data_IF_563853817268
#
_entry.id   IF_563853817268
#
_cell.length_a   1.000
_cell.length_b   1.000
_cell.length_c   1.000
_cell.angle_alpha   90.00
_cell.angle_beta   90.00
_cell.angle_gamma   90.00
#
_symmetry.space_group_name_H-M   'P 1'
#
loop_
_entity.id
_entity.type
_entity.pdbx_description
1 polymer ?
#
# COMPACT_ATOMS: atom_id res chain seq x y z
N UNK A 1 -32.06 8.29 28.16
CA UNK A 1 -30.84 7.69 28.44
C UNK A 1 -30.28 7.30 26.62
N UNK A 2 -29.29 8.75 26.60
CA UNK A 2 -28.85 9.00 25.14
C UNK A 2 -26.98 8.80 25.54
N UNK A 3 -26.53 7.18 26.08
CA UNK A 3 -25.03 7.18 26.79
C UNK A 3 -24.54 5.80 25.77
N UNK A 4 -25.08 6.00 24.82
CA UNK A 4 -24.08 4.78 23.65
C UNK A 4 -24.88 5.32 22.06
N UNK A 5 -24.29 6.52 22.28
CA UNK A 5 -23.50 7.32 20.71
C UNK A 5 -22.08 7.13 20.74
N UNK A 6 -22.08 6.40 19.49
CA UNK A 6 -20.55 5.66 18.35
C UNK A 6 -19.91 5.23 19.65
N UNK A 7 -19.86 4.01 19.76
CA UNK A 7 -18.44 3.45 19.52
C UNK A 7 -18.08 2.94 17.86
N UNK A 8 -17.54 4.01 17.23
CA UNK A 8 -16.75 4.16 16.15
C UNK A 8 -15.69 3.68 16.50
N UNK A 9 -14.75 2.92 16.99
CA UNK A 9 -13.45 2.77 17.18
C UNK A 9 -12.95 1.93 17.01
N UNK A 10 -13.04 1.34 15.54
CA UNK A 10 -11.93 1.15 15.17
C UNK A 10 -11.07 2.11 14.50
N UNK A 11 -9.82 3.20 14.94
CA UNK A 11 -9.26 3.67 14.18
C UNK A 11 -8.45 3.30 13.04
N UNK A 12 -8.46 3.84 11.66
CA UNK A 12 -7.86 3.89 10.75
C UNK A 12 -6.55 3.41 10.77
N UNK A 13 -5.77 3.68 11.53
CA UNK A 13 -4.51 3.08 11.91
C UNK A 13 -4.51 1.57 12.05
N UNK A 14 -5.57 1.10 12.89
CA UNK A 14 -5.78 -0.15 13.52
C UNK A 14 -6.14 -1.08 12.48
N UNK A 15 -7.06 -0.43 11.38
CA UNK A 15 -7.17 -1.24 10.02
C UNK A 15 -6.41 -1.18 9.15
N UNK A 16 -5.51 -0.61 9.20
CA UNK A 16 -3.93 -0.06 8.02
C UNK A 16 -3.51 -1.47 8.71
N UNK A 17 -2.92 -1.26 10.10
CA UNK A 17 -1.79 -2.26 10.73
C UNK A 17 -2.57 -3.68 10.65
N UNK A 18 -3.76 -3.50 10.92
CA UNK A 18 -4.67 -5.21 10.41
C UNK A 18 -3.94 -5.78 9.11
N UNK A 19 -4.45 -4.73 8.18
CA UNK A 19 -4.37 -4.67 6.85
C UNK A 19 -2.73 -5.39 6.61
N UNK A 20 -2.05 -4.27 6.66
CA UNK A 20 -0.70 -4.88 6.38
C UNK A 20 0.16 -6.14 7.09
N UNK A 21 -0.44 -6.86 8.54
CA UNK A 21 -0.46 -8.32 8.98
C UNK A 21 -0.99 -8.65 8.48
N UNK A 22 -2.04 -8.93 7.74
CA UNK A 22 -2.84 -10.43 6.72
C UNK A 22 -2.39 -10.15 5.46
N UNK A 23 -1.30 -8.79 4.70
CA UNK A 23 -0.80 -9.14 3.64
C UNK A 23 0.51 -9.35 3.86
N UNK A 24 1.30 -9.40 5.12
CA UNK A 24 2.66 -9.86 5.30
C UNK A 24 2.15 -11.26 5.83
N UNK A 25 1.87 -12.15 6.53
CA UNK A 25 1.10 -13.01 6.82
C UNK A 25 0.55 -14.42 5.71
N UNK A 26 -0.03 -13.23 4.53
CA UNK A 26 -1.05 -14.24 3.41
C UNK A 26 0.55 -14.28 2.50
N UNK A 27 1.67 -13.51 2.40
CA UNK A 27 2.77 -13.19 1.38
C UNK A 27 3.73 -14.47 1.80
N UNK A 28 3.86 -14.62 3.16
CA UNK A 28 4.72 -15.49 3.90
C UNK A 28 4.61 -17.09 4.19
N UNK A 29 2.98 -17.81 3.82
CA UNK A 29 2.34 -18.76 3.50
C UNK A 29 2.96 -19.77 2.08
N UNK A 30 3.35 -20.81 2.67
CA UNK A 30 3.85 -21.57 1.05
C UNK A 30 3.14 -23.05 1.08
N UNK A 31 1.94 -22.60 -0.23
CA UNK A 31 1.35 -21.76 -1.23
C UNK A 31 1.27 -20.31 -0.04
N UNK A 32 1.19 -18.76 -0.90
CA UNK A 32 0.56 -17.66 -0.68
C UNK A 32 -0.81 -18.46 -0.36
N UNK A 33 -1.48 -17.96 1.17
CA UNK A 33 -2.70 -17.80 1.48
C UNK A 33 -3.76 -16.66 0.72
N UNK A 34 -4.64 -17.31 -0.21
CA UNK A 34 -5.62 -16.45 -0.95
C UNK A 34 -6.68 -15.31 0.40
N UNK A 35 -6.94 -16.35 1.09
CA UNK A 35 -7.89 -15.72 2.08
C UNK A 35 -7.45 -14.08 2.74
N UNK A 36 -6.13 -14.39 3.37
CA UNK A 36 -5.07 -13.37 4.01
C UNK A 36 -5.29 -12.49 3.42
N UNK A 37 -4.71 -13.01 1.63
CA UNK A 37 -4.35 -11.82 0.89
C UNK A 37 -5.72 -10.75 0.15
N UNK A 38 -7.11 -11.33 0.33
CA UNK A 38 -8.35 -10.85 -0.42
C UNK A 38 -8.58 -9.93 1.14
N UNK A 39 -8.36 -10.25 2.29
CA UNK A 39 -8.86 -9.50 3.37
C UNK A 39 -7.95 -8.32 3.63
N UNK A 40 -6.39 -8.66 3.54
CA UNK A 40 -5.56 -7.77 3.27
C UNK A 40 -6.10 -6.08 2.26
N UNK A 41 -6.26 -6.73 0.95
CA UNK A 41 -7.17 -5.55 -0.08
C UNK A 41 -8.26 -5.37 0.34
N UNK A 42 -9.49 -5.68 1.08
CA UNK A 42 -10.62 -5.08 1.35
C UNK A 42 -10.20 -4.43 2.99
N UNK A 43 -9.46 -4.41 3.39
CA UNK A 43 -9.15 -3.24 4.54
C UNK A 43 -8.58 -1.88 4.22
N UNK A 44 -7.29 -2.30 2.68
CA UNK A 44 -6.96 -1.48 2.66
C UNK A 44 -7.63 -1.01 1.70
N UNK A 45 -8.97 -0.87 0.94
CA UNK A 45 -9.38 -0.37 0.28
C UNK A 45 -10.72 0.43 0.49
N UNK A 46 -11.48 -0.55 2.23
CA UNK A 46 -11.60 0.36 2.99
C UNK A 46 -11.18 1.08 3.55
N UNK A 47 -9.88 1.81 3.91
CA UNK A 47 -9.06 2.96 4.39
C UNK A 47 -9.28 3.80 3.30
N UNK A 48 -8.15 3.52 2.19
CA UNK A 48 -8.26 4.42 0.85
C UNK A 48 -9.42 4.88 0.13
N UNK A 49 -10.13 4.23 0.55
CA UNK A 49 -11.82 4.76 -0.02
C UNK A 49 -12.67 5.47 0.92
N UNK A 50 -12.06 5.42 2.26
CA UNK A 50 -12.90 6.63 3.29
C UNK A 50 -12.75 7.84 2.97
N UNK A 51 -13.98 8.68 3.11
CA UNK A 51 -13.69 9.98 2.82
C UNK A 51 -12.52 11.34 3.61
N UNK A 52 -12.51 10.75 4.81
CA UNK A 52 -11.39 11.46 5.77
C UNK A 52 -10.32 11.00 5.49
N UNK A 53 -9.74 10.06 5.05
CA UNK A 53 -8.21 8.99 4.94
C UNK A 53 -8.16 9.36 3.08
N UNK A 54 -8.82 9.26 2.13
CA UNK A 54 -8.32 9.11 0.61
C UNK A 54 -7.55 10.43 0.22
N UNK A 55 -7.43 11.30 0.50
CA UNK A 55 -6.85 12.23 0.46
C UNK A 55 -5.65 12.53 0.89
N UNK A 56 -5.35 12.00 2.26
CA UNK A 56 -4.03 11.69 2.65
C UNK A 56 -3.11 10.74 2.64
N UNK A 57 -1.79 10.79 2.86
CA UNK A 57 -0.76 10.31 2.74
C UNK A 57 -1.00 8.27 3.06
N UNK A 58 -1.62 8.34 4.33
CA UNK A 58 -2.24 6.83 5.06
C UNK A 58 -2.92 6.10 3.78
N UNK A 59 -4.03 7.25 3.52
CA UNK A 59 -5.02 6.74 2.26
C UNK A 59 -4.46 6.10 0.80
N UNK A 60 -3.76 7.19 0.79
CA UNK A 60 -3.35 6.95 -1.01
C UNK A 60 -2.29 5.70 -0.88
N UNK A 61 -1.81 5.63 0.22
CA UNK A 61 -0.51 3.88 0.42
C UNK A 61 -1.57 3.09 0.50
N UNK A 62 -2.55 3.01 1.21
CA UNK A 62 -3.45 1.75 1.08
C UNK A 62 -4.34 1.93 0.19
N UNK A 63 -4.42 2.05 -0.72
CA UNK A 63 -5.05 2.44 -2.28
C UNK A 63 -3.95 1.72 -3.29
N UNK A 64 -2.70 2.45 -3.30
CA UNK A 64 -2.03 2.10 -3.72
C UNK A 64 -0.95 0.62 -3.44
N UNK A 65 -1.69 -0.30 -2.37
CA UNK A 65 -1.13 -1.53 -1.38
C UNK A 65 -2.31 -2.07 -1.66
N UNK A 66 -3.86 -2.13 -2.26
CA UNK A 66 -4.76 -2.51 -2.59
C UNK A 66 -4.38 -2.98 -4.05
N UNK A 67 -4.11 -1.86 -4.76
CA UNK A 67 -4.10 -2.13 -6.36
C UNK A 67 -2.51 -3.34 -6.42
N UNK A 68 -1.61 -2.85 -6.00
CA UNK A 68 -0.45 -4.10 -5.64
C UNK A 68 -0.56 -5.77 -5.62
N UNK A 69 -1.91 -5.96 -4.64
CA UNK A 69 -2.20 -6.86 -4.53
C UNK A 69 -3.14 -7.79 -5.54
N UNK A 70 -3.70 -6.79 -5.84
CA UNK A 70 -4.70 -6.89 -7.37
C UNK A 70 -3.68 -7.19 -8.62
N UNK A 71 -2.35 -6.98 -8.48
CA UNK A 71 -0.89 -6.88 -9.93
C UNK A 71 -1.54 -5.56 -10.37
N UNK A 72 -2.65 -4.89 -10.12
CA UNK A 72 -2.73 -4.00 -11.33
C UNK A 72 -1.40 -2.20 -10.92
N UNK A 73 -0.83 -2.63 -12.06
CA UNK A 73 0.16 -1.48 -11.22
C UNK A 73 0.08 -0.46 -12.03
N UNK A 74 -0.54 -0.01 -12.56
CA UNK A 74 -1.04 1.42 -13.58
C UNK A 74 -1.63 2.36 -12.18
N UNK A 75 -2.92 1.46 -11.91
CA UNK A 75 -3.31 1.86 -10.70
C UNK A 75 -2.63 2.26 -9.68
N UNK A 76 -1.97 1.25 -9.33
CA UNK A 76 -0.45 1.69 -7.85
C UNK A 76 0.37 2.61 -8.80
N UNK A 77 0.80 3.08 -9.87
CA UNK A 77 1.37 4.23 -9.96
C UNK A 77 0.27 5.89 -10.20
N UNK A 78 -0.98 5.74 -10.15
CA UNK A 78 -1.82 6.85 -10.10
C UNK A 78 -1.49 7.51 -8.46
N UNK A 79 -1.96 6.26 -7.59
CA UNK A 79 -1.43 6.35 -6.33
C UNK A 79 -0.18 6.64 -5.50
N UNK A 80 0.60 6.53 -6.26
CA UNK A 80 2.39 6.61 -5.46
C UNK A 80 2.49 7.65 -6.39
N UNK A 81 2.82 8.25 -7.65
CA UNK A 81 3.13 9.45 -8.14
C UNK A 81 2.32 10.53 -7.22
N UNK A 82 1.15 10.50 -6.75
CA UNK A 82 0.61 11.43 -6.45
C UNK A 82 1.21 12.01 -4.99
N UNK A 83 2.19 10.75 -4.02
CA UNK A 83 2.89 10.88 -2.63
C UNK A 83 4.53 10.93 -2.89
N UNK A 84 4.93 10.77 -4.13
CA UNK A 84 6.27 10.44 -3.94
C UNK A 84 7.19 11.94 -4.06
N UNK A 85 6.90 13.18 -3.95
CA UNK A 85 7.36 14.26 -3.24
C UNK A 85 8.01 13.91 -1.70
N UNK A 86 7.03 13.32 -1.00
CA UNK A 86 6.91 13.20 0.53
C UNK A 86 8.53 12.19 0.89
N UNK A 87 8.75 11.32 -0.12
CA UNK A 87 9.07 9.61 -0.12
C UNK A 87 11.11 10.05 -0.69
N UNK A 88 11.26 10.84 -1.79
CA UNK A 88 12.68 11.21 -2.27
C UNK A 88 13.18 10.00 -1.92
N UNK A 89 13.32 10.05 -1.08
CA UNK A 89 14.97 8.91 -0.22
C UNK A 89 14.41 7.89 0.71
N UNK A 90 13.31 7.51 0.78
CA UNK A 90 12.53 6.13 1.38
C UNK A 90 12.80 5.23 0.39
N UNK A 91 13.57 4.03 0.80
CA UNK A 91 14.23 2.75 0.32
C UNK A 91 12.84 2.20 0.23
N UNK A 92 11.85 2.07 0.72
CA UNK A 92 11.08 1.50 0.89
C UNK A 92 10.11 1.81 -0.50
N UNK A 93 9.64 2.99 -0.40
CA UNK A 93 8.98 3.36 -1.15
C UNK A 93 9.66 3.84 -2.41
N UNK A 94 10.51 3.87 -2.40
CA UNK A 94 11.47 3.75 -4.24
C UNK A 94 11.63 2.36 -4.46
N UNK A 95 11.57 1.52 -3.68
CA UNK A 95 11.43 0.37 -4.14
C UNK A 95 10.21 -0.48 -4.85
N UNK A 96 9.30 -0.20 -3.85
CA UNK A 96 8.00 -0.36 -4.27
C UNK A 96 7.75 0.57 -5.64
N UNK A 97 7.90 1.90 -6.12
CA UNK A 97 7.71 2.44 -6.56
C UNK A 97 8.22 1.93 -8.40
N UNK A 98 9.71 1.55 -8.03
CA UNK A 98 10.50 0.88 -8.90
C UNK A 98 9.97 -0.26 -10.13
N UNK A 99 9.74 -1.36 -9.11
CA UNK A 99 9.02 -2.29 -9.54
C UNK A 99 7.69 -1.91 -9.83
N UNK A 100 6.91 -1.06 -9.93
CA UNK A 100 5.59 -1.00 -10.15
C UNK A 100 5.76 0.14 -11.31
N UNK A 101 6.61 0.52 -11.52
CA UNK A 101 7.58 1.05 -13.13
C UNK A 101 7.49 -0.06 -13.90
N UNK A 102 8.13 -0.64 -13.31
CA UNK A 102 8.95 -2.01 -13.97
C UNK A 102 8.02 -2.90 -14.68
N UNK A 103 6.97 -3.05 -13.90
CA UNK A 103 5.45 -4.04 -14.55
C UNK A 103 4.27 -3.21 -15.39
N UNK A 104 4.52 -1.79 -14.96
CA UNK A 104 3.99 -0.53 -15.84
C UNK A 104 4.29 -0.74 -17.50
N UNK A 105 5.59 -1.21 -17.28
CA UNK A 105 6.12 -0.87 -19.06
C UNK A 105 7.43 0.09 -18.50
N UNK A 106 6.92 0.75 -17.51
CA UNK A 106 8.35 2.01 -17.75
C UNK A 106 9.42 1.81 -16.81
N UNK A 107 10.11 1.25 -18.13
CA UNK A 107 11.36 0.77 -17.20
C UNK A 107 12.57 1.88 -17.07
N UNK A 108 12.88 3.11 -17.76
CA UNK A 108 13.52 4.20 -17.49
C UNK A 108 13.24 4.63 -16.30
N UNK A 109 11.79 5.00 -15.69
CA UNK A 109 11.27 5.87 -14.56
C UNK A 109 11.53 4.62 -13.41
N UNK A 110 11.71 3.36 -13.65
CA UNK A 110 11.54 2.08 -12.72
C UNK A 110 13.00 1.78 -12.15
N UNK A 111 13.71 1.84 -13.49
CA UNK A 111 15.26 1.05 -13.13
C UNK A 111 15.71 2.90 -12.46
N UNK A 112 15.69 3.88 -12.67
CA UNK A 112 16.06 5.44 -12.37
C UNK A 112 15.85 5.79 -10.50
N UNK A 113 14.49 5.02 -10.24
CA UNK A 113 14.26 5.08 -8.95
C UNK A 113 14.79 4.02 -8.39
N UNK A 114 14.73 2.43 -8.98
CA UNK A 114 15.84 1.48 -8.03
C UNK A 114 16.95 1.84 -7.89
N UNK A 115 17.84 2.40 -8.65
CA UNK A 115 19.37 2.77 -8.42
C UNK A 115 19.12 4.14 -7.20
N UNK A 116 18.08 4.34 -6.44
CA UNK A 116 18.12 5.58 -5.20
C UNK A 116 17.91 4.69 -4.16
N UNK A 117 18.15 3.33 -3.99
CA UNK A 117 18.12 2.43 -2.80
C UNK A 117 18.95 2.12 -2.59
N UNK A 118 19.25 2.37 -1.20
CA UNK A 118 20.79 1.81 -0.80
C UNK A 118 20.56 1.11 0.25
N UNK A 119 19.34 0.63 0.87
CA UNK A 119 19.27 -0.30 1.75
C UNK A 119 19.46 -1.72 1.25
N UNK A 120 20.66 -2.45 1.64
CA UNK A 120 21.15 -3.56 1.46
C UNK A 120 20.08 -5.11 1.18
N UNK A 121 19.28 -4.77 1.98
CA UNK A 121 18.27 -5.95 1.99
C UNK A 121 17.74 -6.49 0.71
N UNK A 122 17.42 -5.41 -0.44
CA UNK A 122 16.88 -5.36 -1.44
C UNK A 122 17.98 -5.57 -2.47
N UNK A 123 19.29 -5.71 -2.06
CA UNK A 123 20.38 -6.32 -2.92
C UNK A 123 20.18 -7.86 -2.98
#
# INVERSE_FOLDING_TARGET
HQLVKDLEAVSSREIILKAVVFAAFGQAQDPPSTDHLELAQRLFQLVGAHPNECDTIPGRQCMASCFFLLKQFEEVLVYLKSIKSYFQSDDDFNWNYGIACANAGDFREGRDTLLLVQNERYR
#
